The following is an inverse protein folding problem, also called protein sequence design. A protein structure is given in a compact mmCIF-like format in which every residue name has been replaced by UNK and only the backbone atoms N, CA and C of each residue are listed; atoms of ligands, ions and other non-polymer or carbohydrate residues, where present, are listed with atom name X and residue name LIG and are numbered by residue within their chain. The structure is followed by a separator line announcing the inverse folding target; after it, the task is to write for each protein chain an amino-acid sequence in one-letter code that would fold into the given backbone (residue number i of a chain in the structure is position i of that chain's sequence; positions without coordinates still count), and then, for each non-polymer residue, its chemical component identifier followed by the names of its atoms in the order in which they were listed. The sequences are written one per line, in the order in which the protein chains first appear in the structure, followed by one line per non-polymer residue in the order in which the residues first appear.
data_IF_171195685385
#
_entry.id   IF_171195685385
#
_cell.length_a   1.000
_cell.length_b   1.000
_cell.length_c   1.000
_cell.angle_alpha   90.00
_cell.angle_beta   90.00
_cell.angle_gamma   90.00
#
_symmetry.space_group_name_H-M   'P 1'
#
loop_
_entity.id
_entity.type
_entity.pdbx_description
1 polymer ?
#
# COMPACT_ATOMS: atom_id res chain seq x y z
N UNK A 1 24.64 -0.86 25.79
CA UNK A 1 24.15 -1.59 24.59
C UNK A 1 23.02 -0.59 23.97
N UNK A 2 22.80 0.13 23.01
CA UNK A 2 21.87 1.63 22.95
C UNK A 2 20.49 0.19 22.07
N UNK A 3 19.54 0.08 23.13
CA UNK A 3 18.47 -0.75 22.66
C UNK A 3 17.39 0.11 21.67
N UNK A 4 17.70 -0.47 20.42
CA UNK A 4 16.88 0.31 18.99
C UNK A 4 15.50 0.55 19.91
N UNK A 5 14.65 1.60 19.09
CA UNK A 5 13.32 2.10 19.21
C UNK A 5 13.08 0.66 18.24
N UNK A 6 12.03 -0.25 18.47
CA UNK A 6 11.49 -1.32 17.35
C UNK A 6 10.87 -0.16 16.55
N UNK A 7 11.35 -0.66 15.29
CA UNK A 7 11.05 -0.22 13.93
C UNK A 7 9.39 -0.09 13.74
N UNK A 8 8.42 0.38 13.33
CA UNK A 8 7.28 0.24 12.98
C UNK A 8 6.77 -1.23 11.79
N UNK A 9 6.48 -2.56 12.44
CA UNK A 9 6.72 -3.59 11.42
C UNK A 9 7.71 -4.58 11.63
N UNK A 10 9.11 -3.93 12.86
CA UNK A 10 9.83 -5.13 13.21
C UNK A 10 9.46 -6.53 13.50
N UNK A 11 8.65 -6.82 13.46
CA UNK A 11 8.01 -8.07 13.97
C UNK A 11 8.33 -9.19 12.65
N UNK A 12 7.59 -8.43 11.55
CA UNK A 12 7.63 -8.99 10.15
C UNK A 12 8.79 -9.42 9.43
N UNK A 13 9.72 -8.69 10.07
CA UNK A 13 11.41 -8.74 9.72
C UNK A 13 12.02 -9.75 10.32
N UNK A 14 11.12 -10.05 11.10
CA UNK A 14 12.00 -11.25 12.08
C UNK A 14 11.70 -12.64 10.93
N UNK A 15 11.45 -12.46 10.25
CA UNK A 15 11.08 -13.83 8.74
C UNK A 15 12.12 -14.03 8.32
N UNK A 16 12.93 -12.45 8.10
CA UNK A 16 14.06 -12.39 6.88
C UNK A 16 15.69 -13.19 7.27
N UNK A 17 16.38 -13.95 6.57
CA UNK A 17 17.58 -13.97 6.55
C UNK A 17 18.16 -13.22 7.65
N UNK A 18 19.42 -13.84 8.44
CA UNK A 18 20.19 -12.90 9.30
C UNK A 18 20.70 -11.83 8.87
N UNK A 19 21.46 -12.30 7.45
CA UNK A 19 22.34 -11.48 6.72
C UNK A 19 21.27 -9.35 6.03
N UNK A 20 20.08 -10.01 5.80
CA UNK A 20 19.56 -9.13 5.11
C UNK A 20 18.80 -8.07 6.10
N UNK A 21 18.28 -8.91 7.28
CA UNK A 21 17.61 -8.22 8.76
C UNK A 21 19.25 -7.13 9.38
N UNK A 22 20.75 -7.44 9.22
CA UNK A 22 21.69 -7.04 9.82
C UNK A 22 21.94 -5.75 8.92
N UNK A 23 21.58 -5.85 7.23
CA UNK A 23 21.80 -5.08 6.26
C UNK A 23 20.98 -4.02 6.59
N UNK A 24 19.54 -4.13 6.85
CA UNK A 24 18.57 -2.96 6.69
C UNK A 24 18.60 -2.64 7.88
N UNK A 25 18.62 -2.91 9.39
CA UNK A 25 19.25 -2.44 10.33
C UNK A 25 20.41 -1.71 10.30
N UNK A 26 21.93 -2.16 9.72
CA UNK A 26 22.66 -0.99 9.09
C UNK A 26 22.44 0.12 8.60
N UNK A 27 21.21 -0.21 7.52
CA UNK A 27 20.68 1.33 6.71
C UNK A 27 20.06 1.86 7.71
N UNK A 28 19.18 1.44 8.04
CA UNK A 28 18.01 2.69 9.49
C UNK A 28 19.30 3.18 10.32
N UNK A 29 20.34 2.96 10.27
CA UNK A 29 21.12 3.56 11.74
C UNK A 29 22.00 5.16 10.95
N UNK A 30 21.86 4.83 9.60
CA UNK A 30 22.69 6.41 8.87
C UNK A 30 21.76 6.94 9.29
N UNK A 31 22.26 8.65 9.37
CA UNK A 31 21.63 9.56 10.07
C UNK A 31 20.72 10.33 8.66
N UNK A 32 20.76 10.02 7.44
CA UNK A 32 19.75 10.16 6.56
C UNK A 32 18.47 9.48 6.34
N UNK A 33 18.78 8.21 6.71
CA UNK A 33 17.55 7.35 6.95
C UNK A 33 16.16 7.80 8.05
N UNK A 34 17.12 8.06 9.57
CA UNK A 34 16.24 8.57 10.33
C UNK A 34 15.83 9.89 10.51
N UNK A 35 16.45 10.63 9.54
CA UNK A 35 15.76 12.07 9.02
C UNK A 35 14.64 11.53 7.98
N UNK A 36 14.51 11.07 7.39
CA UNK A 36 13.70 10.69 6.57
C UNK A 36 12.39 10.20 6.84
N UNK A 37 12.60 9.25 7.68
CA UNK A 37 11.22 8.55 8.56
C UNK A 37 11.00 9.47 9.59
N UNK A 38 11.29 10.95 10.11
CA UNK A 38 11.01 11.65 10.85
C UNK A 38 10.26 12.70 9.89
N UNK A 39 10.33 12.98 8.80
CA UNK A 39 9.97 14.44 7.71
C UNK A 39 8.52 13.31 7.23
N UNK A 40 8.81 12.28 6.94
CA UNK A 40 7.58 11.45 6.72
C UNK A 40 6.65 11.36 7.36
N UNK A 41 6.88 10.97 9.11
CA UNK A 41 6.10 10.92 10.32
C UNK A 41 5.38 12.32 10.43
N UNK A 42 6.19 13.43 10.17
CA UNK A 42 5.78 14.97 10.18
C UNK A 42 5.43 15.21 9.20
N UNK A 43 5.01 14.77 7.99
CA UNK A 43 4.26 14.92 7.03
C UNK A 43 2.78 14.03 6.82
N UNK A 44 2.93 13.04 7.26
CA UNK A 44 1.33 12.12 7.24
C UNK A 44 0.52 12.84 7.75
N UNK A 45 -0.01 13.20 8.21
CA UNK A 45 -1.50 13.84 8.13
C UNK A 45 -1.74 15.11 7.44
N UNK A 46 -0.65 15.83 6.80
CA UNK A 46 -0.85 16.77 5.92
C UNK A 46 -1.26 16.02 4.60
N UNK A 47 -0.29 14.72 4.60
CA UNK A 47 -0.41 14.01 3.02
C UNK A 47 -2.07 13.50 2.84
N UNK A 48 -2.78 12.88 4.16
CA UNK A 48 -3.90 12.28 4.20
C UNK A 48 -4.79 13.45 3.49
N UNK A 49 -4.87 14.93 4.22
CA UNK A 49 -5.82 16.04 4.29
C UNK A 49 -5.29 16.52 2.53
N UNK A 50 -3.99 16.28 1.92
CA UNK A 50 -4.22 16.75 0.61
C UNK A 50 -4.52 15.85 -0.31
N UNK A 51 -4.74 14.53 0.00
CA UNK A 51 -5.07 13.12 -0.80
C UNK A 51 -6.36 13.38 -1.07
N UNK A 52 -7.28 13.44 0.02
CA UNK A 52 -8.25 13.61 0.14
C UNK A 52 -9.30 15.38 -0.54
N UNK A 53 -8.04 16.06 -0.84
CA UNK A 53 -8.20 17.15 -1.56
C UNK A 53 -8.19 17.36 -3.63
N UNK A 54 -7.53 16.04 -3.82
CA UNK A 54 -6.96 15.73 -4.94
C UNK A 54 -8.60 15.29 -5.52
N UNK A 55 -8.63 16.05 -7.26
CA UNK A 55 -9.15 15.94 -8.39
C UNK A 55 -9.88 14.26 -8.09
N UNK A 56 -10.62 13.67 -8.62
CA UNK A 56 -11.05 12.66 -8.98
C UNK A 56 -9.94 11.09 -9.96
N UNK A 57 -9.74 10.33 -9.65
CA UNK A 57 -8.94 9.33 -10.58
C UNK A 57 -10.11 9.14 -12.06
N UNK A 58 -9.42 9.05 -13.18
CA UNK A 58 -10.36 8.71 -14.19
C UNK A 58 -11.19 6.88 -14.31
N UNK A 59 -12.74 7.85 -14.14
CA UNK A 59 -13.41 6.35 -13.05
C UNK A 59 -12.62 4.63 -13.78
N UNK A 60 -12.51 5.17 -15.33
CA UNK A 60 -11.82 3.26 -15.85
C UNK A 60 -10.72 3.16 -15.37
N UNK A 61 -9.79 3.61 -14.81
CA UNK A 61 -8.63 3.16 -14.16
C UNK A 61 -9.10 1.76 -12.84
N UNK A 62 -8.20 1.09 -13.24
CA UNK A 62 -8.37 -0.18 -12.14
C UNK A 62 -7.43 0.22 -11.03
N UNK A 63 -8.24 0.57 -9.99
CA UNK A 63 -7.79 0.50 -8.93
C UNK A 63 -7.40 -0.63 -7.18
N UNK A 64 -6.90 -1.00 -6.65
CA UNK A 64 -6.97 -1.20 -5.37
C UNK A 64 -6.46 -0.85 -4.38
N UNK A 65 -6.58 -0.79 -3.36
CA UNK A 65 -5.96 -0.51 -2.32
C UNK A 65 -5.91 -2.02 -1.14
N UNK A 66 -5.13 -2.21 -0.97
CA UNK A 66 -4.48 -3.64 -0.15
C UNK A 66 -4.15 -2.56 1.94
N UNK A 67 -5.23 -2.85 2.58
CA UNK A 67 -4.94 -2.22 4.07
C UNK A 67 -4.54 -3.26 4.84
N UNK A 68 -3.81 -2.93 5.46
CA UNK A 68 -2.75 -3.84 6.88
C UNK A 68 -4.71 -4.65 7.87
N UNK A 69 -4.64 -5.45 8.32
CA UNK A 69 -5.81 -5.95 9.44
C UNK A 69 -5.10 -5.49 10.88
N UNK A 70 -3.74 -5.62 10.75
CA UNK A 70 -3.34 -4.93 12.18
C UNK A 70 -2.80 -3.36 12.13
N UNK A 71 -3.29 -2.70 13.10
CA UNK A 71 -2.94 -1.20 13.20
C UNK A 71 -1.48 -0.93 13.13
N UNK A 72 -1.17 0.37 12.43
CA UNK A 72 0.51 0.23 11.75
C UNK A 72 0.49 2.36 11.97
N UNK A 73 -1.06 2.83 11.90
CA UNK A 73 -0.78 3.68 12.08
C UNK A 73 -0.80 4.07 13.44
N UNK A 74 -0.40 5.84 13.80
CA UNK A 74 -0.71 6.40 15.26
C UNK A 74 -2.81 5.92 15.40
N UNK A 75 -2.65 5.62 16.33
CA UNK A 75 -4.19 4.97 16.46
C UNK A 75 -5.01 6.13 16.39
N UNK A 76 -4.74 7.22 16.69
CA UNK A 76 -6.13 8.26 16.21
C UNK A 76 -5.83 8.93 14.78
N UNK A 77 -5.03 8.24 14.41
CA UNK A 77 -5.10 8.58 12.70
C UNK A 77 -5.56 7.41 11.89
N UNK A 78 -5.55 6.05 12.16
CA UNK A 78 -5.50 4.97 12.13
C UNK A 78 -6.97 5.14 11.29
N UNK A 79 -8.32 5.19 11.41
CA UNK A 79 -9.72 5.35 11.57
C UNK A 79 -9.53 6.45 10.04
N UNK A 80 -8.86 7.60 10.04
CA UNK A 80 -8.96 8.80 9.22
C UNK A 80 -8.51 8.42 7.89
N UNK A 81 -7.04 7.43 7.85
CA UNK A 81 -5.91 7.56 7.18
C UNK A 81 -7.19 5.59 6.24
N UNK A 82 -7.80 4.73 7.07
CA UNK A 82 -8.55 3.86 6.50
C UNK A 82 -9.59 4.92 5.58
N UNK A 83 -10.30 5.39 6.17
CA UNK A 83 -11.76 5.98 5.58
C UNK A 83 -11.30 7.23 4.24
N UNK A 84 -9.78 7.60 4.64
CA UNK A 84 -9.55 8.47 3.20
C UNK A 84 -8.88 7.59 2.10
N UNK A 85 -8.54 6.33 2.39
CA UNK A 85 -8.05 5.18 1.29
C UNK A 85 -9.20 4.59 0.88
N UNK A 86 -10.56 4.23 1.30
CA UNK A 86 -11.21 3.72 1.57
C UNK A 86 -12.45 4.21 0.25
N UNK A 87 -12.69 5.77 0.17
CA UNK A 87 -12.90 6.90 -0.64
C UNK A 87 -12.21 6.82 -1.61
N UNK A 88 -10.86 6.56 -1.59
CA UNK A 88 -10.08 6.70 -2.84
C UNK A 88 -10.37 5.72 -3.74
N UNK A 89 -10.77 4.48 -3.12
CA UNK A 89 -11.13 3.46 -4.25
C UNK A 89 -12.88 3.50 -4.84
N UNK A 90 -13.68 4.58 -3.75
CA UNK A 90 -14.97 4.75 -4.75
C UNK A 90 -14.77 5.74 -5.40
N UNK A 91 -13.38 6.48 -6.12
CA UNK A 91 -13.30 7.09 -7.24
C UNK A 91 -12.94 6.44 -8.76
N UNK A 92 -13.34 5.03 -8.76
CA UNK A 92 -12.93 4.14 -9.73
C UNK A 92 -14.26 3.56 -9.80
N UNK A 93 -14.80 2.82 -10.95
CA UNK A 93 -15.66 1.44 -10.71
C UNK A 93 -15.27 0.39 -10.91
N UNK A 94 -14.05 0.35 -11.31
CA UNK A 94 -13.33 -0.99 -10.78
C UNK A 94 -12.35 -0.92 -9.60
N UNK A 95 -12.76 0.18 -8.49
CA UNK A 95 -12.22 0.38 -7.42
C UNK A 95 -12.52 -0.67 -6.16
N UNK A 96 -11.37 -1.24 -5.43
CA UNK A 96 -11.24 -2.31 -4.45
C UNK A 96 -10.67 -2.06 -3.51
N UNK A 97 -11.53 -2.34 -2.06
CA UNK A 97 -10.13 -2.06 -0.89
C UNK A 97 -10.29 -3.13 0.04
N UNK A 98 -9.45 -4.10 0.08
CA UNK A 98 -8.90 -5.64 0.09
C UNK A 98 -8.43 -5.10 1.99
N UNK A 99 -8.40 -5.78 3.09
CA UNK A 99 -7.98 -5.90 4.58
C UNK A 99 -7.10 -7.27 4.27
N UNK A 100 -5.81 -6.57 4.14
CA UNK A 100 -4.90 -8.29 4.62
C UNK A 100 -4.99 -8.59 6.07
N UNK A 101 -5.48 -9.21 6.36
CA UNK A 101 -6.14 -9.94 7.90
C UNK A 101 -4.89 -10.48 8.17
N UNK A 102 -4.08 -10.52 9.75
CA UNK A 102 -3.25 -10.53 10.34
C UNK A 102 -1.78 -10.32 9.45
N UNK A 103 -1.94 -8.96 9.00
CA UNK A 103 -0.62 -8.03 8.57
C UNK A 103 -0.50 -6.91 9.31
N UNK A 104 0.60 -6.48 9.29
CA UNK A 104 1.07 -4.94 9.81
C UNK A 104 1.85 -4.48 8.52
N UNK A 105 1.87 -3.48 8.60
CA UNK A 105 2.82 -2.49 7.76
C UNK A 105 3.39 -2.89 6.52
N UNK A 106 4.11 -3.96 6.81
CA UNK A 106 4.81 -4.45 5.43
C UNK A 106 4.02 -6.47 5.10
N UNK A 107 2.73 -5.60 4.82
CA UNK A 107 1.93 -6.31 3.63
C UNK A 107 2.71 -7.51 2.49
N UNK A 108 3.47 -6.92 1.77
CA UNK A 108 4.33 -7.65 1.27
C UNK A 108 4.88 -8.87 1.77
N UNK A 109 4.91 -8.69 2.97
CA UNK A 109 6.53 -9.86 3.68
C UNK A 109 4.55 -10.84 4.39
N UNK A 110 4.29 -9.85 5.30
CA UNK A 110 3.05 -10.70 5.82
C UNK A 110 2.64 -11.53 5.09
N UNK A 111 1.59 -10.98 4.15
CA UNK A 111 0.44 -11.51 2.92
C UNK A 111 0.88 -11.75 1.74
N UNK A 112 2.20 -11.75 1.42
CA UNK A 112 2.32 -12.20 0.23
C UNK A 112 1.14 -12.72 -1.01
N UNK A 113 0.71 -13.29 -0.44
CA UNK A 113 -0.37 -14.13 -1.05
C UNK A 113 -1.88 -12.97 -2.12
N UNK A 114 -1.76 -11.93 -0.48
CA UNK A 114 -2.76 -11.30 -1.26
C UNK A 114 -2.25 -10.33 -1.89
N UNK A 115 -1.34 -10.11 -1.95
CA UNK A 115 -0.45 -8.90 -2.82
C UNK A 115 -0.62 -9.66 -4.09
N UNK A 116 0.10 -10.67 -4.58
CA UNK A 116 0.08 -11.78 -5.55
C UNK A 116 -1.31 -11.75 -6.46
N UNK A 117 -1.76 -11.85 -5.87
CA UNK A 117 -3.47 -12.64 -6.09
C UNK A 117 -4.24 -11.44 -6.71
N UNK A 118 -3.96 -10.32 -6.20
CA UNK A 118 -4.65 -8.89 -6.76
C UNK A 118 -3.77 -7.85 -7.57
N UNK A 119 -2.41 -8.45 -7.91
CA UNK A 119 -1.95 -8.04 -9.10
C UNK A 119 -2.24 -8.68 -10.28
N UNK A 120 -2.24 -10.15 -9.80
CA UNK A 120 -2.68 -10.97 -10.94
C UNK A 120 -4.12 -11.15 -11.39
N UNK A 121 -4.93 -10.28 -10.67
CA UNK A 121 -6.60 -10.13 -11.12
C UNK A 121 -6.38 -8.93 -11.66
N UNK A 122 -5.73 -8.06 -11.45
CA UNK A 122 -6.04 -6.39 -11.67
C UNK A 122 -4.94 -6.54 -13.63
N UNK A 123 -3.56 -7.19 -13.82
CA UNK A 123 -3.66 -7.91 -14.96
C UNK A 123 -4.59 -8.24 -15.92
N UNK A 124 -5.33 -9.65 -15.56
CA UNK A 124 -6.87 -10.59 -16.37
C UNK A 124 -7.23 -9.17 -16.58
N UNK A 125 -7.64 -8.40 -15.87
CA UNK A 125 -8.70 -7.10 -16.24
C UNK A 125 -8.52 -6.24 -17.15
N UNK A 126 -7.01 -5.66 -17.15
CA UNK A 126 -6.16 -5.18 -18.51
C UNK A 126 -6.35 -5.87 -19.53
N UNK A 127 -6.21 -6.95 -19.46
CA UNK A 127 -6.13 -7.87 -20.37
C UNK A 127 -6.65 -8.14 -21.84
N UNK A 128 -7.91 -8.19 -20.76
CA UNK A 128 -9.93 -8.99 -21.20
C UNK A 128 -10.42 -7.56 -21.63
N UNK A 129 -9.97 -6.06 -21.45
CA UNK A 129 -10.43 -4.98 -22.13
C UNK A 129 -9.55 -4.49 -23.19
N UNK A 130 -8.28 -4.67 -23.26
CA UNK A 130 -7.40 -4.34 -24.81
C UNK A 130 -8.16 -5.81 -25.81
N UNK A 131 -8.35 -6.73 -25.46
CA UNK A 131 -8.58 -7.88 -26.16
C UNK A 131 -10.78 -7.57 -26.97
N UNK A 132 -11.16 -6.95 -26.12
CA UNK A 132 -13.01 -6.98 -26.11
C UNK A 132 -12.62 -5.26 -26.74
N UNK A 133 -11.86 -4.34 -26.85
CA UNK A 133 -11.64 -3.04 -27.61
C UNK A 133 -11.66 -3.21 -29.08
N UNK A 134 -10.48 -3.82 -29.11
CA UNK A 134 -10.17 -4.67 -31.07
C UNK A 134 -10.92 -5.52 -31.18
N UNK A 135 -11.97 -6.24 -30.50
CA UNK A 135 -12.92 -7.20 -31.48
C UNK A 135 -14.21 -6.10 -31.77
N UNK A 136 -14.78 -5.33 -31.31
CA UNK A 136 -15.65 -4.15 -31.15
C UNK A 136 -15.29 -3.14 -32.23
N UNK A 137 -13.89 -2.89 -32.13
CA UNK A 137 -13.63 -2.34 -33.67
C UNK A 137 -13.38 -3.15 -35.18
N UNK A 138 -12.96 -4.46 -35.07
CA UNK A 138 -13.37 -4.93 -35.88
C UNK A 138 -14.65 -5.40 -36.40
N UNK A 139 -15.63 -4.95 -35.73
CA UNK A 139 -17.26 -5.56 -36.22
C UNK A 139 -17.85 -4.17 -36.13
N UNK A 140 -17.37 -3.14 -36.16
CA UNK A 140 -17.83 -2.00 -36.64
C UNK A 140 -17.91 -0.98 -38.31
N UNK A 141 -16.85 -2.21 -39.32
CA UNK A 141 -16.33 -2.05 -40.47
C UNK A 141 -17.62 -2.70 -41.32
#
# INVERSE_FOLDING_TARGET
MLRLIPLPGSESLAKLPDETRNTIRAVNVRTGTASALYEEAAGFEASILQTASLAPLPSRVPLTVIWHGIPTEPLHLEPLAEASLRELTERSDKGKFIIAENSGHYITFDRPDVVISEISTMLKALHFEDQSDRVNLAKGK
#
